data_IF_156848412269
#
_entry.id   IF_156848412269
#
_cell.length_a   1.000
_cell.length_b   1.000
_cell.length_c   1.000
_cell.angle_alpha   90.00
_cell.angle_beta   90.00
_cell.angle_gamma   90.00
#
_symmetry.space_group_name_H-M   'P 1'
#
loop_
_entity.id
_entity.type
_entity.pdbx_description
1 polymer ?
#
# COMPACT_ATOMS: atom_id res chain seq x y z
N UNK A 1 4.96 -20.87 0.36
CA UNK A 1 5.56 -19.12 0.42
C UNK A 1 4.93 -18.01 -0.19
N UNK A 2 4.59 -16.99 0.26
CA UNK A 2 3.40 -16.05 -0.41
C UNK A 2 4.88 -14.48 -0.63
N UNK A 3 5.17 -14.64 -1.78
CA UNK A 3 6.28 -14.19 -2.48
C UNK A 3 5.44 -13.44 -3.51
N UNK A 4 4.46 -13.48 -4.34
CA UNK A 4 4.00 -12.96 -5.40
C UNK A 4 2.77 -12.83 -5.06
N UNK A 5 2.13 -11.85 -4.96
CA UNK A 5 0.53 -11.81 -5.57
C UNK A 5 0.11 -10.73 -6.38
N UNK A 6 -1.00 -10.39 -6.99
CA UNK A 6 -1.99 -9.21 -7.78
C UNK A 6 -2.76 -8.40 -7.38
N UNK A 7 -2.80 -7.53 -7.64
CA UNK A 7 -3.64 -6.76 -7.60
C UNK A 7 -4.63 -6.18 -8.52
N UNK A 8 -5.72 -6.14 -8.39
CA UNK A 8 -6.65 -5.92 -9.95
C UNK A 8 -7.56 -4.79 -9.60
N UNK A 9 -7.94 -4.55 -8.07
CA UNK A 9 -9.01 -3.81 -7.94
C UNK A 9 -8.30 -2.30 -8.05
N UNK A 10 -9.60 -1.03 -8.79
CA UNK A 10 -9.63 -0.58 -8.60
C UNK A 10 -9.23 0.65 -7.49
N UNK A 11 -8.71 1.58 -7.60
CA UNK A 11 -8.12 2.59 -6.45
C UNK A 11 -9.64 3.22 -5.59
N UNK A 12 -10.65 3.20 -6.34
CA UNK A 12 -11.86 3.58 -5.86
C UNK A 12 -12.95 2.57 -5.04
N UNK A 13 -12.66 1.29 -5.14
CA UNK A 13 -13.14 0.03 -4.82
C UNK A 13 -12.12 -0.02 -3.55
N UNK A 14 -10.88 0.46 -3.69
CA UNK A 14 -10.09 -0.17 -2.10
C UNK A 14 -10.63 0.66 -1.16
N UNK A 15 -10.83 2.16 -1.79
CA UNK A 15 -11.19 3.29 -0.42
C UNK A 15 -12.41 3.26 -0.46
N UNK A 16 -13.49 2.67 -1.34
CA UNK A 16 -14.81 2.35 -0.83
C UNK A 16 -14.60 1.27 0.18
N UNK A 17 -14.01 -0.06 0.44
CA UNK A 17 -13.94 -0.90 0.85
C UNK A 17 -13.53 -0.44 2.19
N UNK A 18 -12.38 0.15 2.33
CA UNK A 18 -11.83 0.58 3.55
C UNK A 18 -12.40 1.91 3.98
N UNK A 19 -12.92 2.95 4.02
CA UNK A 19 -13.42 4.08 3.96
C UNK A 19 -11.88 5.05 4.33
N UNK A 20 -11.27 4.88 3.00
CA UNK A 20 -9.97 5.68 3.43
C UNK A 20 -10.44 7.48 2.89
N UNK A 21 -10.63 8.11 3.63
CA UNK A 21 -10.75 9.68 2.98
C UNK A 21 -9.69 10.67 2.38
N UNK A 22 -8.19 9.95 2.68
CA UNK A 22 -7.34 10.25 1.67
C UNK A 22 -6.43 9.62 0.90
N UNK A 23 -6.53 10.11 0.09
CA UNK A 23 -5.55 9.09 -1.40
C UNK A 23 -4.58 10.03 -1.80
N UNK A 24 -3.43 9.35 -1.62
CA UNK A 24 -1.82 9.28 -2.24
C UNK A 24 -1.32 8.62 -3.34
N UNK A 25 -2.03 7.74 -3.94
CA UNK A 25 -1.75 6.66 -4.84
C UNK A 25 -1.62 6.99 -6.05
N UNK A 26 -2.45 8.51 -6.48
CA UNK A 26 -2.78 8.45 -7.97
C UNK A 26 -3.63 8.03 -8.41
N UNK A 27 -3.40 7.56 -10.02
CA UNK A 27 -3.71 6.83 -10.77
C UNK A 27 -2.94 5.35 -10.69
N UNK A 28 -3.45 4.79 -9.96
CA UNK A 28 -3.46 3.54 -9.74
C UNK A 28 -3.34 2.47 -11.18
N UNK A 29 -2.44 1.65 -11.72
CA UNK A 29 -2.82 0.80 -12.98
C UNK A 29 -3.11 -0.50 -12.03
N UNK A 30 -3.67 -1.23 -12.59
CA UNK A 30 -3.90 -2.96 -12.20
C UNK A 30 -2.49 -3.12 -12.10
N UNK A 31 -2.36 -4.12 -10.85
CA UNK A 31 -1.08 -4.51 -9.98
C UNK A 31 -1.08 -6.09 -10.55
N UNK A 32 -0.71 -6.52 -11.85
CA UNK A 32 -0.88 -8.25 -12.12
C UNK A 32 0.20 -8.64 -11.26
N UNK A 33 1.43 -8.06 -11.21
CA UNK A 33 2.16 -9.09 -10.42
C UNK A 33 3.49 -7.86 -9.04
N UNK A 34 3.59 -8.66 -8.01
CA UNK A 34 4.05 -7.58 -6.63
C UNK A 34 4.58 -8.41 -6.58
N UNK A 35 5.92 -7.63 -6.57
CA UNK A 35 7.24 -8.82 -5.70
C UNK A 35 7.63 -7.92 -4.30
N UNK A 36 8.39 -8.70 -3.75
CA UNK A 36 9.96 -7.85 -2.54
C UNK A 36 9.80 -6.81 -3.17
N UNK A 37 10.13 -5.76 -2.37
CA UNK A 37 11.42 -4.41 -2.54
C UNK A 37 9.98 -3.47 -3.55
N UNK A 38 8.98 -3.66 -4.30
CA UNK A 38 7.86 -3.22 -4.83
C UNK A 38 7.26 -2.54 -4.09
N UNK A 39 6.76 -1.24 -4.91
CA UNK A 39 5.75 -0.22 -4.02
C UNK A 39 4.57 -0.72 -4.84
N UNK A 40 4.16 -0.84 -3.49
CA UNK A 40 2.15 -1.77 -3.28
C UNK A 40 1.63 -0.65 -2.62
N UNK A 41 -0.03 -0.18 -2.92
CA UNK A 41 -0.64 0.27 -2.14
C UNK A 41 -1.04 -0.26 -0.68
N UNK A 42 -1.17 0.71 0.14
CA UNK A 42 -1.51 0.10 1.52
C UNK A 42 -1.96 1.28 2.10
N UNK A 43 -3.22 0.70 3.05
CA UNK A 43 -3.69 1.56 4.32
C UNK A 43 -3.28 2.00 5.15
N UNK A 44 -2.99 2.78 4.97
CA UNK A 44 -2.37 2.93 6.56
C UNK A 44 -3.37 4.41 7.41
N UNK A 45 -3.08 4.19 8.67
CA UNK A 45 -3.62 5.71 9.83
C UNK A 45 -2.77 6.60 9.56
N UNK A 46 -3.22 7.84 8.87
CA UNK A 46 -2.50 8.97 8.95
C UNK A 46 -1.76 9.75 10.38
N UNK A 47 -1.48 10.60 10.15
CA UNK A 47 -1.60 11.97 11.02
C UNK A 47 -2.84 12.56 11.22
N UNK A 48 -3.69 12.56 12.71
CA UNK A 48 -4.81 12.56 12.91
C UNK A 48 -6.34 11.40 12.58
N UNK A 49 -5.80 10.59 12.38
CA UNK A 49 -6.29 9.14 12.89
C UNK A 49 -7.32 8.98 11.58
N UNK A 50 -7.14 9.42 10.46
CA UNK A 50 -7.72 9.46 8.84
C UNK A 50 -6.80 7.87 8.63
N UNK A 51 -7.92 7.52 7.88
CA UNK A 51 -7.22 6.37 6.65
C UNK A 51 -6.88 6.59 5.75
N UNK A 52 -5.68 6.44 5.38
CA UNK A 52 -5.10 7.06 3.36
C UNK A 52 -4.59 5.80 3.19
N UNK A 53 -4.74 6.00 1.86
CA UNK A 53 -3.97 5.09 0.58
C UNK A 53 -3.02 5.78 0.45
N UNK A 54 -1.83 5.18 0.46
CA UNK A 54 -0.80 5.14 0.28
C UNK A 54 -0.19 4.60 -0.65
N UNK A 55 1.25 4.17 -1.40
CA UNK A 55 2.35 3.52 -1.79
C UNK A 55 3.31 3.28 -0.74
N UNK A 56 4.14 2.19 -0.52
CA UNK A 56 4.98 1.86 0.47
C UNK A 56 5.56 0.17 -0.26
N UNK A 57 6.86 0.53 0.41
CA UNK A 57 7.78 -0.75 0.29
C UNK A 57 7.38 -1.72 0.58
N UNK A 58 6.99 -3.31 0.01
CA UNK A 58 6.89 -4.04 0.50
C UNK A 58 8.06 -5.06 0.97
N UNK A 59 8.53 -4.27 1.61
CA UNK A 59 9.81 -5.02 2.65
C UNK A 59 9.76 -4.41 3.84
N UNK A 60 9.70 -4.78 5.24
CA UNK A 60 10.02 -4.50 6.17
C UNK A 60 11.38 -4.23 6.45
N UNK A 61 11.76 -3.16 7.04
CA UNK A 61 13.46 -3.24 7.32
C UNK A 61 13.47 -4.08 8.48
N UNK A 62 14.97 -4.75 8.24
CA UNK A 62 15.50 -5.56 8.64
C UNK A 62 16.44 -5.27 9.85
N UNK A 63 16.53 -5.95 11.38
CA UNK A 63 16.35 -5.30 12.53
C UNK A 63 18.01 -4.26 12.61
N UNK A 64 18.70 -3.93 11.62
CA UNK A 64 19.31 -2.39 11.29
C UNK A 64 19.03 -1.84 10.94
N UNK A 65 18.15 -1.30 10.45
CA UNK A 65 17.61 -0.01 9.85
C UNK A 65 17.01 0.47 10.60
N UNK A 66 16.34 0.04 11.58
CA UNK A 66 14.93 0.72 12.57
C UNK A 66 15.71 1.58 13.55
N UNK A 67 17.15 2.67 13.35
CA UNK A 67 17.94 3.55 14.12
C UNK A 67 18.66 4.89 13.13
N UNK A 68 17.32 4.90 12.77
CA UNK A 68 17.85 6.77 11.77
C UNK A 68 16.71 7.45 11.74
#
# INVERSE_FOLDING_TARGET
MCNLYSMNRSQDEIRGLVGAMRDETGNQPPLPGIFPDYLAPIVRTGAGGTRELVKARWGMPGRLLAAI
#
